data_IF_915940037548
#
_entry.id   IF_915940037548
#
_cell.length_a   1.000
_cell.length_b   1.000
_cell.length_c   1.000
_cell.angle_alpha   90.00
_cell.angle_beta   90.00
_cell.angle_gamma   90.00
#
_symmetry.space_group_name_H-M   'P 1'
#
loop_
_entity.id
_entity.type
_entity.pdbx_description
1 polymer ?
#
# COMPACT_ATOMS: atom_id res chain seq x y z
N UNK A 1 27.21 13.36 -33.44
CA UNK A 1 26.44 11.95 -33.16
C UNK A 1 26.56 11.82 -31.46
N UNK A 2 27.98 10.74 -31.45
CA UNK A 2 28.39 10.51 -30.00
C UNK A 2 28.04 11.55 -29.27
N UNK A 3 28.89 12.80 -29.31
CA UNK A 3 28.91 14.32 -28.54
C UNK A 3 27.50 15.03 -28.37
N UNK A 4 26.62 15.07 -28.87
CA UNK A 4 25.60 15.84 -28.90
C UNK A 4 24.41 14.93 -27.92
N UNK A 5 23.99 13.85 -28.16
CA UNK A 5 23.40 12.93 -26.85
C UNK A 5 24.31 13.12 -25.43
N UNK A 6 25.60 12.97 -25.65
CA UNK A 6 26.36 13.21 -24.12
C UNK A 6 26.14 14.56 -23.72
N UNK A 7 25.82 15.63 -24.47
CA UNK A 7 25.84 17.18 -24.07
C UNK A 7 24.08 17.33 -23.78
N UNK A 8 23.11 16.82 -24.26
CA UNK A 8 21.37 16.48 -23.66
C UNK A 8 21.95 15.96 -22.32
N UNK A 9 22.76 14.72 -22.25
CA UNK A 9 22.37 13.87 -20.90
C UNK A 9 23.33 14.79 -19.96
N UNK A 10 24.41 15.80 -19.77
CA UNK A 10 24.69 16.09 -19.35
C UNK A 10 24.18 17.66 -18.53
N UNK A 11 23.32 17.71 -19.73
CA UNK A 11 22.26 19.00 -19.51
C UNK A 11 21.03 18.82 -18.47
N UNK A 12 20.95 17.33 -18.57
CA UNK A 12 19.79 16.87 -17.51
C UNK A 12 19.92 16.80 -16.10
N UNK A 13 21.45 16.98 -15.98
CA UNK A 13 21.94 16.62 -14.42
C UNK A 13 21.96 17.89 -14.17
N UNK A 14 21.28 18.87 -13.71
CA UNK A 14 21.50 20.18 -12.76
C UNK A 14 21.66 20.04 -11.60
N UNK A 15 21.28 18.97 -10.73
CA UNK A 15 21.63 18.76 -9.16
C UNK A 15 22.50 17.30 -9.33
N UNK A 16 23.39 17.09 -7.84
CA UNK A 16 23.92 16.07 -6.97
C UNK A 16 22.68 14.94 -7.23
N UNK A 17 21.56 15.12 -6.69
CA UNK A 17 20.67 14.40 -6.25
C UNK A 17 20.08 13.76 -7.83
N UNK A 18 20.36 13.92 -8.85
CA UNK A 18 20.39 13.33 -10.18
C UNK A 18 21.13 12.45 -10.83
N UNK A 19 22.56 12.06 -10.01
CA UNK A 19 22.96 11.21 -9.75
C UNK A 19 22.42 9.69 -9.97
N UNK A 20 22.69 8.57 -10.83
CA UNK A 20 21.98 7.40 -10.46
C UNK A 20 22.74 6.83 -8.84
N UNK A 21 21.87 6.20 -7.75
CA UNK A 21 22.55 5.87 -6.53
C UNK A 21 22.34 3.99 -6.81
N UNK A 22 21.89 3.53 -8.12
CA UNK A 22 22.54 2.07 -8.07
C UNK A 22 22.98 1.27 -9.29
N UNK A 23 23.48 0.62 -9.15
CA UNK A 23 24.30 -0.12 -10.44
C UNK A 23 23.12 -1.31 -10.99
N UNK A 24 23.74 -2.03 -11.86
CA UNK A 24 23.47 -3.61 -12.20
C UNK A 24 24.39 -4.27 -12.39
N UNK A 25 24.63 -5.08 -11.60
CA UNK A 25 25.63 -6.18 -11.94
C UNK A 25 25.05 -7.58 -13.11
N UNK A 26 26.19 -7.34 -14.06
CA UNK A 26 25.55 -8.32 -14.77
C UNK A 26 26.40 -9.63 -15.28
N UNK A 27 26.24 -10.89 -15.87
CA UNK A 27 26.82 -11.88 -15.97
C UNK A 27 27.19 -12.43 -14.56
N UNK A 28 27.06 -12.07 -13.86
CA UNK A 28 27.00 -12.99 -12.72
C UNK A 28 26.51 -14.43 -12.50
N UNK A 29 27.63 -14.95 -12.11
CA UNK A 29 27.80 -16.79 -11.80
C UNK A 29 26.46 -17.20 -11.40
N UNK A 30 26.00 -18.44 -11.72
CA UNK A 30 24.63 -19.16 -11.59
C UNK A 30 24.66 -19.79 -9.72
N UNK A 31 26.02 -19.82 -9.41
CA UNK A 31 26.78 -20.63 -7.85
C UNK A 31 25.88 -19.24 -6.84
N UNK A 32 25.88 -17.72 -7.29
CA UNK A 32 25.99 -16.67 -6.47
C UNK A 32 24.02 -16.67 -6.16
N UNK A 33 23.35 -17.31 -7.04
CA UNK A 33 22.29 -17.51 -6.62
C UNK A 33 21.38 -18.83 -6.19
N UNK A 34 22.96 -19.66 -5.97
CA UNK A 34 22.10 -20.96 -5.52
C UNK A 34 22.65 -21.10 -4.18
N UNK A 35 23.93 -21.05 -4.39
CA UNK A 35 24.38 -21.19 -2.65
C UNK A 35 24.57 -19.77 -1.95
N UNK A 36 24.43 -19.97 -0.86
CA UNK A 36 24.29 -18.44 0.77
C UNK A 36 25.59 -18.38 0.52
N UNK A 37 26.71 -19.17 0.79
CA UNK A 37 28.18 -18.81 0.98
C UNK A 37 28.55 -17.99 -0.36
N UNK A 38 27.71 -18.36 -1.49
CA UNK A 38 28.79 -17.64 -2.09
C UNK A 38 27.53 -16.05 -2.71
N UNK A 39 26.33 -15.84 -2.51
CA UNK A 39 25.40 -14.97 -2.44
C UNK A 39 26.68 -14.09 -1.05
N UNK A 40 26.58 -14.20 0.16
CA UNK A 40 26.97 -13.50 1.03
C UNK A 40 28.55 -13.15 0.86
N UNK A 41 29.54 -14.18 0.19
CA UNK A 41 31.05 -13.41 -0.36
C UNK A 41 30.87 -12.75 -1.63
N UNK A 42 29.34 -12.60 -2.66
CA UNK A 42 29.35 -11.54 -3.46
C UNK A 42 28.83 -10.22 -2.96
N UNK A 43 27.82 -10.34 -2.01
CA UNK A 43 27.39 -8.89 -1.00
C UNK A 43 28.40 -8.34 -0.40
N UNK A 44 29.30 -9.40 0.13
CA UNK A 44 30.46 -8.70 1.15
C UNK A 44 31.31 -7.49 0.45
N UNK A 45 31.52 -7.54 -1.24
CA UNK A 45 32.61 -7.18 -1.97
C UNK A 45 31.87 -5.31 -1.68
N UNK A 46 30.63 -5.45 -2.04
CA UNK A 46 29.57 -3.84 -2.05
C UNK A 46 29.60 -3.88 -0.81
N UNK A 47 29.15 -4.50 0.33
CA UNK A 47 29.00 -4.02 1.52
C UNK A 47 30.34 -3.19 1.98
N UNK A 48 31.50 -3.65 1.33
CA UNK A 48 33.02 -3.07 1.89
C UNK A 48 32.95 -1.61 1.16
N UNK A 49 32.15 -1.07 0.04
CA UNK A 49 32.06 0.15 0.18
C UNK A 49 31.16 1.01 0.85
N UNK A 50 29.82 0.24 1.28
CA UNK A 50 28.80 0.91 1.84
C UNK A 50 27.91 0.20 2.49
N UNK A 51 27.77 0.46 4.19
CA UNK A 51 27.08 -1.40 4.52
C UNK A 51 25.18 -1.01 4.54
N UNK A 52 25.04 0.30 4.03
CA UNK A 52 23.62 0.58 3.80
C UNK A 52 23.15 0.32 2.65
N UNK A 53 23.68 -0.74 1.87
CA UNK A 53 23.21 -1.10 0.35
C UNK A 53 21.98 -2.41 0.32
N UNK A 54 21.11 -2.27 -0.98
CA UNK A 54 19.91 -2.87 -0.90
C UNK A 54 20.65 -4.14 -2.29
N UNK A 55 19.80 -5.47 -1.94
CA UNK A 55 20.50 -6.51 -3.14
C UNK A 55 19.26 -6.82 -4.05
N UNK A 56 18.68 -6.25 -5.21
CA UNK A 56 17.68 -7.37 -5.91
C UNK A 56 18.68 -8.51 -6.77
N UNK A 57 17.84 -10.11 -6.02
CA UNK A 57 19.06 -11.26 -7.66
C UNK A 57 18.07 -11.32 -8.03
N UNK A 58 18.48 -10.81 -9.40
CA UNK A 58 17.44 -11.38 -10.63
C UNK A 58 18.00 -12.70 -11.30
N UNK A 59 17.88 -13.57 -10.56
CA UNK A 59 18.06 -15.07 -10.96
C UNK A 59 18.26 -15.23 -12.21
N UNK A 60 16.96 -15.45 -12.96
CA UNK A 60 16.68 -15.42 -14.54
C UNK A 60 17.47 -15.36 -15.66
N UNK A 61 17.84 -13.53 -14.83
CA UNK A 61 18.54 -12.98 -15.71
C UNK A 61 20.11 -12.41 -15.84
N UNK A 62 20.96 -13.10 -14.82
CA UNK A 62 21.46 -13.48 -14.09
C UNK A 62 22.50 -12.11 -13.91
N UNK A 63 21.60 -11.46 -13.27
CA UNK A 63 21.74 -9.60 -12.72
C UNK A 63 21.34 -9.62 -11.48
N UNK A 64 22.02 -8.54 -10.83
CA UNK A 64 22.33 -8.03 -9.62
C UNK A 64 21.74 -6.87 -9.75
N UNK A 65 20.84 -6.03 -8.93
CA UNK A 65 20.62 -4.60 -8.69
C UNK A 65 21.50 -4.54 -7.32
N UNK A 66 22.07 -3.64 -7.76
CA UNK A 66 22.57 -2.79 -6.10
C UNK A 66 22.22 -1.61 -5.79
N UNK A 67 21.83 -1.09 -4.60
CA UNK A 67 21.15 0.09 -4.29
C UNK A 67 21.75 0.52 -3.20
N UNK A 68 22.35 1.96 -3.42
CA UNK A 68 23.51 2.50 -2.46
C UNK A 68 22.47 3.48 -1.98
N UNK A 69 22.39 4.26 -1.04
CA UNK A 69 21.94 5.64 -0.22
C UNK A 69 22.83 6.41 -0.99
N UNK A 70 24.22 6.73 -1.27
CA UNK A 70 25.07 7.76 -1.57
C UNK A 70 24.99 7.42 -3.45
N UNK A 71 25.04 8.15 -4.20
CA UNK A 71 25.93 7.90 -5.37
C UNK A 71 27.19 8.22 -5.97
N UNK A 72 28.03 8.96 -5.10
CA UNK A 72 29.40 8.27 -4.43
C UNK A 72 29.59 6.95 -4.92
N UNK A 73 28.93 6.04 -3.34
CA UNK A 73 29.14 4.64 -3.63
C UNK A 73 28.61 4.00 -4.75
N UNK A 74 27.95 4.70 -5.82
CA UNK A 74 27.08 3.74 -6.91
C UNK A 74 28.46 4.44 -7.84
N UNK A 75 29.05 4.87 -7.80
CA UNK A 75 30.03 5.05 -8.84
C UNK A 75 31.27 4.79 -8.61
N UNK A 76 31.86 4.64 -7.34
CA UNK A 76 33.08 3.74 -6.69
C UNK A 76 32.91 2.21 -7.32
N UNK A 77 31.60 1.96 -6.93
CA UNK A 77 31.30 0.35 -7.10
C UNK A 77 31.34 0.19 -8.50
N UNK A 78 30.94 1.00 -9.37
CA UNK A 78 31.06 0.96 -10.98
C UNK A 78 32.62 0.47 -11.55
N UNK A 79 33.45 1.66 -11.17
CA UNK A 79 34.75 1.28 -11.47
C UNK A 79 35.17 0.07 -10.97
N UNK A 80 35.15 -0.23 -9.36
CA UNK A 80 35.58 -1.38 -8.99
C UNK A 80 35.43 -2.80 -9.91
N UNK A 81 34.00 -2.50 -10.00
CA UNK A 81 33.50 -4.13 -10.73
C UNK A 81 33.51 -3.83 -12.11
N UNK A 82 34.00 -3.35 -12.76
CA UNK A 82 34.36 -3.01 -14.45
C UNK A 82 35.84 -4.00 -14.29
N UNK A 83 36.59 -3.75 -13.14
CA UNK A 83 38.29 -4.75 -13.59
C UNK A 83 37.70 -5.88 -12.32
N UNK A 84 36.74 -6.47 -11.68
CA UNK A 84 36.50 -7.10 -10.95
C UNK A 84 36.23 -8.65 -11.78
N UNK A 85 37.13 -10.13 -11.71
CA UNK A 85 36.47 -11.00 -11.18
C UNK A 85 35.85 -11.73 -10.46
N UNK A 86 34.82 -12.45 -10.53
CA UNK A 86 34.14 -13.67 -9.39
C UNK A 86 33.60 -15.15 -9.77
N UNK A 87 34.21 -15.80 -9.25
CA UNK A 87 35.01 -17.28 -9.55
C UNK A 87 34.79 -17.17 -10.91
N UNK A 88 35.91 -16.73 -11.47
CA UNK A 88 36.69 -16.69 -12.94
C UNK A 88 35.70 -16.33 -14.26
N UNK A 89 34.61 -15.37 -13.79
CA UNK A 89 33.83 -14.72 -14.55
C UNK A 89 33.92 -13.25 -14.40
N UNK A 90 34.20 -12.47 -15.59
CA UNK A 90 34.59 -11.20 -15.19
C UNK A 90 32.74 -10.43 -14.97
N UNK A 91 33.11 -9.76 -14.29
CA UNK A 91 31.60 -8.79 -13.78
C UNK A 91 31.10 -7.72 -15.15
N UNK A 92 30.17 -7.35 -15.52
CA UNK A 92 29.68 -6.18 -15.89
C UNK A 92 28.92 -5.32 -15.44
N UNK A 93 29.08 -4.20 -15.04
CA UNK A 93 28.06 -3.37 -15.02
C UNK A 93 27.95 -2.48 -15.06
N UNK A 94 26.23 -1.85 -15.14
CA UNK A 94 25.77 -0.53 -15.69
C UNK A 94 24.94 0.20 -14.82
N UNK A 95 25.25 2.05 -14.84
CA UNK A 95 24.34 2.09 -13.78
C UNK A 95 22.77 2.06 -14.35
N UNK A 96 21.69 2.16 -13.06
CA UNK A 96 20.30 1.52 -12.98
C UNK A 96 19.80 2.83 -13.35
N UNK A 97 18.64 3.30 -14.35
CA UNK A 97 18.00 4.04 -14.41
C UNK A 97 16.92 4.54 -13.35
N UNK A 98 17.42 5.53 -12.78
CA UNK A 98 16.31 6.08 -11.71
C UNK A 98 15.23 6.24 -12.45
N UNK A 99 14.10 5.45 -12.17
CA UNK A 99 12.46 5.80 -12.47
C UNK A 99 11.94 6.94 -12.01
N UNK A 100 12.43 7.76 -12.66
CA UNK A 100 11.71 9.55 -11.78
C UNK A 100 9.82 8.51 -12.55
N UNK A 101 8.95 8.56 -11.85
CA UNK A 101 7.22 8.79 -12.50
C UNK A 101 7.22 10.02 -12.15
N UNK A 102 7.30 10.59 -12.82
CA UNK A 102 7.28 12.57 -13.28
C UNK A 102 5.74 12.47 -12.39
N UNK A 103 6.80 14.15 -11.86
CA UNK A 103 5.44 14.55 -10.90
C UNK A 103 4.16 15.30 -11.47
N UNK A 104 3.22 15.11 -10.46
CA UNK A 104 1.71 15.37 -11.36
C UNK A 104 1.38 16.82 -11.41
N UNK A 105 2.35 17.71 -11.71
CA UNK A 105 2.16 19.01 -11.19
C UNK A 105 1.71 19.69 -12.77
N UNK A 106 2.40 19.22 -14.13
CA UNK A 106 1.66 19.75 -15.31
C UNK A 106 2.87 18.93 -16.69
N UNK A 107 1.82 17.69 -16.82
CA UNK A 107 2.34 16.60 -17.83
C UNK A 107 1.60 16.64 -18.71
N UNK A 108 1.02 17.65 -19.23
CA UNK A 108 -0.21 17.29 -19.97
C UNK A 108 -0.78 15.90 -19.50
N UNK A 109 -0.64 15.08 -18.63
CA UNK A 109 -1.44 13.85 -18.41
C UNK A 109 -2.68 14.38 -17.53
N UNK A 110 -3.76 12.79 -17.81
CA UNK A 110 -4.75 13.16 -16.30
C UNK A 110 -4.34 12.76 -15.23
N UNK A 111 -4.46 14.31 -14.09
CA UNK A 111 -4.34 13.93 -12.40
C UNK A 111 -5.06 12.77 -12.30
N UNK A 112 -4.87 12.25 -11.30
CA UNK A 112 -5.22 11.03 -10.53
C UNK A 112 -6.80 11.65 -10.11
N UNK A 113 -7.48 11.00 -10.30
CA UNK A 113 -8.69 11.04 -9.60
C UNK A 113 -8.70 11.49 -7.98
N UNK A 114 -9.76 12.04 -7.65
CA UNK A 114 -9.26 12.94 -6.04
C UNK A 114 -10.37 11.60 -5.44
N UNK A 115 -9.68 10.94 -3.94
CA UNK A 115 -9.85 10.17 -3.42
C UNK A 115 -11.33 10.32 -2.61
N UNK A 116 -12.10 9.88 -3.97
CA UNK A 116 -13.80 9.97 -3.17
C UNK A 116 -14.27 8.47 -3.20
N UNK A 117 -15.63 8.86 -2.55
CA UNK A 117 -15.93 7.46 -2.05
C UNK A 117 -16.90 7.38 -3.62
N UNK A 118 -16.25 6.07 -4.36
CA UNK A 118 -16.92 5.93 -5.72
C UNK A 118 -18.25 4.92 -4.87
N UNK A 119 -19.31 5.35 -5.40
CA UNK A 119 -20.48 4.57 -5.51
C UNK A 119 -20.03 3.24 -6.49
N UNK A 120 -20.13 2.17 -5.75
CA UNK A 120 -19.87 0.77 -6.53
C UNK A 120 -21.01 0.52 -7.02
N UNK A 121 -21.88 1.22 -7.16
CA UNK A 121 -23.39 0.99 -8.39
C UNK A 121 -22.30 0.23 -9.51
N UNK A 122 -22.22 -1.34 -9.41
CA UNK A 122 -22.39 -2.08 -10.30
C UNK A 122 -23.51 -1.59 -11.84
N UNK A 123 -22.69 -1.95 -13.23
CA UNK A 123 -23.25 -1.35 -13.96
C UNK A 123 -24.15 -1.70 -14.39
N UNK A 124 -25.62 -1.17 -14.84
CA UNK A 124 -25.85 0.29 -14.67
C UNK A 124 -26.76 0.83 -13.89
N UNK A 125 -26.81 2.15 -12.84
CA UNK A 125 -27.71 2.54 -12.93
C UNK A 125 -26.64 4.18 -12.82
N UNK A 126 -27.15 5.43 -13.50
CA UNK A 126 -26.33 6.28 -13.02
C UNK A 126 -26.64 6.93 -11.69
N UNK A 127 -26.27 7.90 -11.42
CA UNK A 127 -27.39 8.79 -10.27
C UNK A 127 -27.72 9.38 -10.66
N UNK A 128 -29.21 9.58 -10.06
CA UNK A 128 -30.04 10.49 -10.68
C UNK A 128 -29.51 12.25 -10.48
N UNK A 129 -30.53 12.69 -11.93
CA UNK A 129 -30.44 14.18 -11.97
C UNK A 129 -30.56 15.18 -10.69
N UNK A 130 -29.16 15.40 -10.60
CA UNK A 130 -28.81 16.66 -9.43
C UNK A 130 -28.60 16.08 -7.91
N UNK A 131 -27.88 14.40 -8.49
CA UNK A 131 -27.01 13.98 -7.47
C UNK A 131 -25.96 14.78 -7.09
N UNK A 132 -25.46 14.84 -6.04
CA UNK A 132 -23.88 15.40 -5.78
C UNK A 132 -23.66 14.09 -4.81
N UNK A 133 -22.05 14.36 -4.76
CA UNK A 133 -21.52 13.36 -3.70
C UNK A 133 -21.87 14.22 -2.73
N UNK A 134 -22.51 13.93 -1.50
CA UNK A 134 -22.43 14.93 -0.15
C UNK A 134 -20.94 14.54 0.35
N UNK A 135 -20.46 15.61 0.97
CA UNK A 135 -18.93 15.67 1.53
C UNK A 135 -19.27 15.18 2.66
N UNK A 136 -18.91 13.73 3.35
CA UNK A 136 -19.02 13.10 4.39
C UNK A 136 -18.20 14.42 5.21
N UNK A 137 -19.16 14.28 6.43
CA UNK A 137 -17.97 15.12 7.29
C UNK A 137 -17.16 14.25 8.19
N UNK A 138 -15.68 14.56 8.42
CA UNK A 138 -14.85 13.58 8.97
C UNK A 138 -15.54 13.06 10.36
N UNK A 139 -15.56 11.60 10.91
CA UNK A 139 -16.36 11.38 12.35
C UNK A 139 -15.91 11.86 13.29
N UNK A 140 -17.13 12.92 13.94
CA UNK A 140 -17.17 13.37 15.04
C UNK A 140 -17.06 12.66 16.23
N UNK A 141 -15.40 12.35 16.14
CA UNK A 141 -15.02 11.86 17.40
C UNK A 141 -15.48 12.64 18.90
N UNK A 142 -16.01 13.30 18.85
CA UNK A 142 -16.69 14.65 20.23
C UNK A 142 -17.71 14.63 19.89
N UNK A 143 -19.11 13.87 19.65
CA UNK A 143 -20.32 13.58 20.00
C UNK A 143 -20.47 13.75 21.89
N UNK A 144 -20.75 15.21 22.05
CA UNK A 144 -21.09 15.38 23.37
C UNK A 144 -22.29 15.05 24.27
N UNK A 145 -23.04 14.22 23.43
CA UNK A 145 -24.27 13.40 24.07
C UNK A 145 -23.96 12.20 23.72
N UNK A 146 -22.74 11.50 23.17
CA UNK A 146 -22.20 10.05 23.37
C UNK A 146 -21.51 10.52 24.50
N UNK A 147 -20.62 11.21 24.63
CA UNK A 147 -19.86 11.44 25.62
C UNK A 147 -20.68 11.21 26.86
N UNK A 148 -21.42 12.14 27.44
CA UNK A 148 -21.94 12.32 28.73
C UNK A 148 -22.83 10.82 29.19
N UNK A 149 -23.72 10.41 27.57
CA UNK A 149 -24.26 8.85 28.11
C UNK A 149 -22.95 8.24 28.30
N UNK A 150 -21.65 7.96 27.82
CA UNK A 150 -21.03 6.80 28.23
C UNK A 150 -20.18 7.23 29.85
N UNK A 151 -20.13 8.73 30.03
CA UNK A 151 -19.57 8.97 31.38
C UNK A 151 -20.95 8.94 32.53
N UNK A 152 -21.94 8.22 32.05
CA UNK A 152 -22.91 8.27 32.99
C UNK A 152 -23.04 7.14 33.15
N UNK A 153 -22.19 6.04 32.65
CA UNK A 153 -22.66 3.96 32.85
C UNK A 153 -21.54 4.41 33.87
N UNK A 154 -21.74 4.55 35.30
CA UNK A 154 -21.39 4.09 37.19
C UNK A 154 -21.82 2.81 36.68
N UNK A 155 -19.86 1.84 37.20
CA UNK A 155 -20.24 0.62 36.97
C UNK A 155 -20.64 0.20 38.76
N UNK A 156 -20.25 0.98 39.59
CA UNK A 156 -21.31 0.61 41.00
C UNK A 156 -22.40 1.24 41.35
N UNK A 157 -23.48 0.17 41.32
CA UNK A 157 -24.26 -0.22 42.96
C UNK A 157 -25.03 -1.37 42.67
N UNK A 158 -24.60 -2.43 43.50
CA UNK A 158 -25.49 -3.28 43.56
C UNK A 158 -25.77 -4.49 43.16
N UNK A 159 -24.59 -5.57 42.84
CA UNK A 159 -24.80 -6.69 42.38
C UNK A 159 -25.81 -7.58 42.29
N UNK A 160 -26.71 -7.51 43.21
CA UNK A 160 -27.06 -8.90 43.48
C UNK A 160 -29.27 -8.30 43.39
N UNK A 161 -29.48 -6.88 42.51
CA UNK A 161 -30.79 -7.13 42.36
C UNK A 161 -31.41 -7.10 40.93
N UNK A 162 -30.62 -6.99 39.84
CA UNK A 162 -31.27 -6.64 38.57
C UNK A 162 -30.69 -7.20 37.33
N UNK A 163 -30.85 -8.57 37.21
CA UNK A 163 -30.62 -9.60 36.45
C UNK A 163 -31.66 -9.47 34.86
N UNK A 164 -32.36 -8.71 35.13
CA UNK A 164 -33.48 -8.10 33.60
C UNK A 164 -33.24 -6.87 33.51
N UNK A 165 -32.33 -5.85 34.05
CA UNK A 165 -31.91 -4.54 33.67
C UNK A 165 -30.70 -3.76 32.92
N UNK A 166 -29.78 -4.86 33.13
CA UNK A 166 -28.60 -5.18 31.51
C UNK A 166 -28.72 -4.32 30.39
N UNK A 167 -29.70 -4.17 29.97
CA UNK A 167 -29.72 -3.69 28.79
C UNK A 167 -29.79 -1.85 28.78
N UNK A 168 -28.77 -1.38 28.78
CA UNK A 168 -28.62 0.01 28.35
C UNK A 168 -28.53 0.87 27.15
N UNK A 169 -29.85 1.25 27.07
CA UNK A 169 -30.03 1.94 25.67
C UNK A 169 -28.80 3.09 25.42
N UNK A 170 -28.32 3.28 25.07
CA UNK A 170 -27.00 4.19 24.35
C UNK A 170 -28.09 5.32 23.10
N UNK A 171 -28.60 4.60 22.66
CA UNK A 171 -29.25 5.21 20.88
C UNK A 171 -30.36 4.44 21.56
N UNK A 172 -32.00 5.19 21.95
CA UNK A 172 -33.29 3.84 21.48
C UNK A 172 -33.50 3.92 19.96
N UNK A 173 -32.97 4.62 19.19
CA UNK A 173 -33.28 4.23 17.51
C UNK A 173 -34.29 5.34 17.52
N UNK A 174 -34.58 5.15 16.13
CA UNK A 174 -36.17 5.59 15.31
C UNK A 174 -36.14 4.98 14.27
N UNK A 175 -36.96 5.28 13.56
CA UNK A 175 -38.13 4.30 12.46
C UNK A 175 -36.84 4.26 11.40
N UNK A 176 -36.38 5.16 10.85
CA UNK A 176 -35.51 5.25 10.01
C UNK A 176 -33.63 4.56 10.78
N UNK A 177 -33.42 4.67 11.94
CA UNK A 177 -31.94 4.49 12.49
C UNK A 177 -32.02 3.35 13.61
N UNK A 178 -31.20 2.57 13.68
CA UNK A 178 -30.54 1.18 14.50
C UNK A 178 -30.97 1.24 16.10
N UNK A 179 -30.93 0.88 17.11
CA UNK A 179 -31.06 0.97 18.30
C UNK A 179 -29.38 0.51 18.79
N UNK A 180 -28.82 1.38 19.39
CA UNK A 180 -27.30 1.15 20.20
C UNK A 180 -27.83 0.66 21.27
N UNK A 181 -26.96 -0.47 21.47
CA UNK A 181 -27.29 -1.29 23.28
C UNK A 181 -26.30 -1.76 23.53
N UNK A 182 -25.51 -1.74 24.82
CA UNK A 182 -24.16 -1.65 25.32
C UNK A 182 -24.05 -2.93 26.28
N UNK A 183 -23.47 -4.19 26.40
CA UNK A 183 -23.26 -4.79 27.63
C UNK A 183 -21.99 -4.67 28.19
N UNK A 184 -21.93 -4.84 29.16
CA UNK A 184 -20.73 -4.44 29.81
C UNK A 184 -20.23 -6.02 30.14
N UNK A 185 -18.54 -6.19 29.87
CA UNK A 185 -18.38 -7.82 30.20
C UNK A 185 -18.12 -7.53 31.18
N UNK A 186 -18.48 -9.04 32.01
CA UNK A 186 -18.16 -9.25 33.31
C UNK A 186 -16.73 -9.94 33.08
N UNK A 187 -16.15 -9.67 34.03
CA UNK A 187 -14.31 -10.08 33.63
C UNK A 187 -14.02 -12.22 34.43
N UNK A 188 -15.24 -12.21 35.17
CA UNK A 188 -16.02 -13.59 35.73
C UNK A 188 -16.50 -14.28 34.38
N UNK A 189 -15.53 -15.32 33.81
CA UNK A 189 -16.45 -16.72 33.11
C UNK A 189 -16.21 -16.70 31.28
N UNK A 190 -15.52 -17.33 30.78
CA UNK A 190 -15.27 -17.56 29.40
C UNK A 190 -16.50 -17.76 28.90
N UNK A 191 -17.26 -17.22 28.56
CA UNK A 191 -18.51 -17.34 28.05
C UNK A 191 -18.18 -16.82 26.27
N UNK A 192 -18.08 -17.55 25.56
CA UNK A 192 -18.52 -17.10 24.16
C UNK A 192 -19.60 -16.34 23.84
N UNK A 193 -19.27 -15.14 23.03
CA UNK A 193 -20.91 -14.58 22.64
C UNK A 193 -21.24 -15.47 21.72
N UNK A 194 -22.75 -15.63 21.60
CA UNK A 194 -23.06 -16.33 20.88
C UNK A 194 -23.04 -15.68 19.52
N UNK A 195 -22.79 -16.46 18.34
CA UNK A 195 -22.52 -16.01 16.91
C UNK A 195 -23.83 -15.48 16.87
N UNK A 196 -24.41 -14.16 16.34
CA UNK A 196 -25.50 -13.71 16.06
C UNK A 196 -25.82 -14.23 14.66
N UNK A 197 -26.36 -15.38 14.45
CA UNK A 197 -26.83 -15.36 13.08
C UNK A 197 -27.28 -14.75 12.01
N UNK A 198 -26.63 -13.73 11.19
CA UNK A 198 -27.68 -12.68 10.70
C UNK A 198 -28.35 -13.83 9.50
N UNK A 199 -29.78 -13.21 9.75
CA UNK A 199 -30.41 -13.89 8.49
C UNK A 199 -30.24 -13.82 7.25
N UNK A 200 -29.98 -15.08 6.30
CA UNK A 200 -29.58 -14.85 5.13
C UNK A 200 -30.58 -14.53 3.98
N UNK A 201 -30.94 -12.91 3.08
CA UNK A 201 -31.60 -12.73 2.37
C UNK A 201 -31.50 -13.84 1.06
N UNK A 202 -32.83 -14.39 0.52
CA UNK A 202 -32.08 -14.84 -0.38
C UNK A 202 -32.11 -14.36 -1.83
N UNK A 203 -31.13 -14.78 -2.48
CA UNK A 203 -30.75 -14.30 -4.12
C UNK A 203 -32.26 -13.98 -5.03
N UNK A 204 -32.48 -12.30 -5.23
CA UNK A 204 -33.29 -12.15 -6.29
C UNK A 204 -33.93 -13.37 -7.52
N UNK A 205 -34.66 -13.81 -8.15
CA UNK A 205 -34.69 -14.48 -9.36
C UNK A 205 -34.01 -13.53 -10.21
N UNK A 206 -33.62 -14.07 -11.61
CA UNK A 206 -32.99 -13.74 -12.07
C UNK A 206 -33.72 -12.70 -13.47
N UNK A 207 -33.54 -11.26 -13.42
CA UNK A 207 -34.27 -10.27 -14.59
C UNK A 207 -33.37 -10.94 -16.05
N UNK A 208 -34.67 -10.92 -16.95
CA UNK A 208 -34.45 -11.56 -17.86
C UNK A 208 -32.76 -10.73 -18.74
N UNK A 209 -32.15 -10.97 -19.43
CA UNK A 209 -30.94 -9.71 -19.72
C UNK A 209 -31.76 -9.63 -21.76
N UNK A 210 -32.30 -8.07 -21.39
CA UNK A 210 -32.69 -6.90 -22.52
C UNK A 210 -31.80 -7.64 -23.83
N UNK A 211 -32.41 -7.83 -24.72
CA UNK A 211 -31.71 -7.75 -26.29
C UNK A 211 -31.62 -6.80 -26.92
N UNK A 212 -30.08 -6.56 -26.87
CA UNK A 212 -29.50 -5.32 -27.92
C UNK A 212 -30.28 -5.56 -29.10
N UNK A 213 -31.01 -3.93 -29.69
CA UNK A 213 -31.54 -3.36 -30.66
C UNK A 213 -30.02 -2.96 -31.73
N UNK A 214 -29.77 -3.18 -32.47
CA UNK A 214 -28.87 -2.75 -33.66
C UNK A 214 -29.54 -1.94 -34.28
N UNK A 215 -28.63 -0.84 -34.13
CA UNK A 215 -28.99 0.33 -35.08
C UNK A 215 -28.13 0.73 -35.90
N UNK A 216 -28.64 0.71 -37.69
CA UNK A 216 -28.46 1.41 -38.28
C UNK A 216 -28.00 2.21 -38.37
#
# INVERSE_FOLDING_TARGET
>A
MLSDDLHEKLQNIEYEEDLPNAIIVTNVPVEVFSIDQQKANFSDLFTQIESGCHFDFLRSFRRVRIIFEKPESATAAKLLTQHLSFNGTILKSFFAQRIRLRDASDDGLLKLPPLEKQFLISPPASPPVGWEQSHEMAPVVCNFDLMAKLAALTVDDTFEACFSFFLVDVYEGDEDKPKIVIHPANEEGNVVPAQSMMPKTPRPLGTPRSVRKDHT
#
